data_IF_494446558318
#
_entry.id   IF_494446558318
#
_cell.length_a   1.000
_cell.length_b   1.000
_cell.length_c   1.000
_cell.angle_alpha   90.00
_cell.angle_beta   90.00
_cell.angle_gamma   90.00
#
_symmetry.space_group_name_H-M   'P 1'
#
loop_
_entity.id
_entity.type
_entity.pdbx_description
1 polymer ?
#
# COMPACT_ATOMS: atom_id res chain seq x y z
N UNK A 1 -56.51 12.18 -17.69
CA UNK A 1 -54.66 12.67 -17.31
C UNK A 1 -54.67 13.12 -18.28
N UNK A 2 -54.20 14.81 -18.48
CA UNK A 2 -53.98 15.47 -19.17
C UNK A 2 -52.66 15.37 -19.67
N UNK A 3 -52.51 16.29 -20.95
CA UNK A 3 -51.41 15.60 -21.83
C UNK A 3 -50.01 16.28 -20.83
N UNK A 4 -50.45 17.42 -19.90
CA UNK A 4 -49.36 18.54 -19.26
C UNK A 4 -49.11 17.49 -17.85
N UNK A 5 -49.66 16.44 -17.09
CA UNK A 5 -49.54 15.59 -16.49
C UNK A 5 -48.10 14.48 -17.00
N UNK A 6 -48.66 14.16 -18.40
CA UNK A 6 -48.10 12.98 -19.09
C UNK A 6 -46.47 13.38 -19.22
N UNK A 7 -46.30 14.89 -19.72
CA UNK A 7 -45.28 14.95 -19.75
C UNK A 7 -44.34 15.44 -18.61
N UNK A 8 -45.04 16.05 -17.87
CA UNK A 8 -44.36 16.17 -16.44
C UNK A 8 -43.34 14.58 -15.61
N UNK A 9 -44.34 13.58 -15.78
CA UNK A 9 -43.91 12.41 -15.52
C UNK A 9 -42.93 12.06 -16.34
N UNK A 10 -42.95 11.81 -17.77
CA UNK A 10 -41.32 11.68 -18.78
C UNK A 10 -40.55 12.12 -18.10
N UNK A 11 -40.77 13.72 -18.01
CA UNK A 11 -39.49 14.49 -17.37
C UNK A 11 -38.66 14.08 -16.26
N UNK A 12 -39.89 13.47 -15.36
CA UNK A 12 -39.15 13.08 -13.91
C UNK A 12 -38.56 11.96 -14.50
N UNK A 13 -38.89 10.79 -14.98
CA UNK A 13 -38.81 9.73 -15.31
C UNK A 13 -37.08 9.64 -15.66
N UNK A 14 -37.13 10.73 -17.34
CA UNK A 14 -35.56 11.32 -17.36
C UNK A 14 -34.71 11.40 -16.82
N UNK A 15 -35.01 12.28 -15.42
CA UNK A 15 -34.63 13.29 -14.63
C UNK A 15 -34.17 11.84 -13.49
N UNK A 16 -34.95 11.24 -13.12
CA UNK A 16 -34.12 9.62 -12.00
C UNK A 16 -33.21 8.95 -12.89
N UNK A 17 -33.23 8.78 -14.64
CA UNK A 17 -32.13 8.07 -14.84
C UNK A 17 -30.89 8.75 -15.10
N UNK A 18 -30.56 9.95 -14.94
CA UNK A 18 -29.07 10.69 -14.62
C UNK A 18 -28.19 10.61 -13.44
N UNK A 19 -29.01 9.69 -12.33
CA UNK A 19 -28.40 9.81 -11.26
C UNK A 19 -27.66 8.30 -10.96
N UNK A 20 -27.83 7.04 -12.34
CA UNK A 20 -27.20 6.29 -11.96
C UNK A 20 -25.92 6.74 -12.49
N UNK A 21 -25.44 7.38 -12.11
CA UNK A 21 -23.71 7.39 -11.99
C UNK A 21 -22.85 6.37 -11.73
N UNK A 22 -23.20 4.62 -12.02
CA UNK A 22 -22.49 3.86 -11.46
C UNK A 22 -21.04 4.48 -11.46
N UNK A 23 -20.56 4.37 -10.64
CA UNK A 23 -18.81 4.75 -10.22
C UNK A 23 -17.92 3.95 -11.63
N UNK A 24 -18.02 4.28 -13.04
CA UNK A 24 -16.49 3.89 -13.92
C UNK A 24 -15.42 3.30 -13.02
N UNK A 25 -15.61 2.34 -12.58
CA UNK A 25 -14.15 1.67 -12.09
C UNK A 25 -13.40 1.77 -13.39
N UNK A 26 -12.24 2.20 -13.56
CA UNK A 26 -11.07 2.06 -14.62
C UNK A 26 -11.06 0.67 -14.45
N UNK A 27 -11.09 -0.19 -15.33
CA UNK A 27 -11.10 -1.46 -15.41
C UNK A 27 -9.44 -1.49 -16.18
N UNK A 28 -8.44 -1.62 -15.40
CA UNK A 28 -6.62 -2.38 -16.15
C UNK A 28 -7.12 -3.68 -16.64
N UNK A 29 -7.44 -3.79 -18.01
CA UNK A 29 -7.07 -5.17 -19.10
C UNK A 29 -5.78 -5.50 -18.73
N UNK A 30 -5.70 -6.76 -18.80
CA UNK A 30 -4.60 -7.37 -18.45
C UNK A 30 -3.97 -7.16 -20.21
N UNK A 31 -3.03 -6.56 -20.21
CA UNK A 31 -2.28 -6.20 -22.39
C UNK A 31 -2.71 -4.40 -22.00
N UNK A 32 -3.28 -3.90 -21.64
CA UNK A 32 -3.71 -2.70 -21.71
C UNK A 32 -3.18 -1.56 -21.03
N UNK A 33 -2.35 -2.13 -19.56
CA UNK A 33 -1.50 -1.22 -18.36
C UNK A 33 -1.45 -1.89 -17.91
N UNK A 34 0.14 -1.58 -16.93
CA UNK A 34 1.15 -2.36 -16.39
C UNK A 34 1.41 -1.40 -15.54
N UNK A 35 1.38 -1.98 -14.20
CA UNK A 35 2.27 -1.55 -13.31
C UNK A 35 3.56 -2.13 -12.88
N UNK A 36 4.75 -1.76 -12.63
CA UNK A 36 5.96 -2.14 -12.11
C UNK A 36 6.15 -1.52 -10.62
N UNK A 37 7.16 -2.41 -9.53
CA UNK A 37 7.45 -1.66 -8.84
C UNK A 37 8.90 -1.45 -8.11
N UNK A 38 9.53 -0.81 -7.86
CA UNK A 38 11.00 -0.62 -7.64
C UNK A 38 11.60 -0.38 -5.93
N UNK A 39 11.78 -1.25 -5.20
CA UNK A 39 11.95 -1.32 -3.50
C UNK A 39 13.40 -0.69 -3.02
N UNK A 40 13.22 0.19 -1.93
CA UNK A 40 14.57 0.41 -1.08
C UNK A 40 14.69 -0.50 0.04
N UNK A 41 15.52 -1.40 0.72
CA UNK A 41 15.13 -2.08 1.94
C UNK A 41 15.39 -0.88 2.81
N UNK A 42 14.49 -1.75 4.00
CA UNK A 42 14.53 -0.47 4.84
C UNK A 42 15.96 -1.45 5.90
N UNK A 43 16.77 -0.53 6.25
CA UNK A 43 18.23 -1.33 6.88
C UNK A 43 18.59 -0.69 8.18
N UNK A 44 18.16 -1.29 9.51
CA UNK A 44 18.16 -0.59 10.86
C UNK A 44 19.89 -0.23 11.24
N UNK A 45 20.65 -1.29 10.16
CA UNK A 45 21.79 -0.69 10.85
C UNK A 45 22.48 -1.60 12.32
N UNK A 46 23.23 -1.01 13.03
CA UNK A 46 23.95 -2.13 14.18
C UNK A 46 23.00 -1.60 15.20
N UNK A 47 22.41 -2.43 15.83
CA UNK A 47 21.30 -2.48 17.13
C UNK A 47 22.00 -2.67 18.35
N UNK A 48 22.01 -2.23 19.37
CA UNK A 48 22.40 -2.22 20.55
C UNK A 48 21.33 -2.64 21.74
N UNK A 49 21.36 -3.89 21.90
CA UNK A 49 20.26 -4.80 23.35
C UNK A 49 20.00 -3.96 24.35
N UNK A 50 20.77 -3.13 24.70
CA UNK A 50 20.97 -2.61 26.14
C UNK A 50 20.40 -1.24 25.69
N UNK A 51 20.18 -0.20 24.55
CA UNK A 51 19.72 0.78 24.17
C UNK A 51 18.36 0.53 24.53
N UNK A 52 17.92 1.92 25.28
CA UNK A 52 16.41 2.16 25.83
C UNK A 52 15.67 2.70 24.54
N UNK A 53 16.50 3.53 23.31
CA UNK A 53 15.73 4.09 22.53
C UNK A 53 15.33 2.90 21.27
N UNK A 54 14.47 3.22 20.71
CA UNK A 54 14.47 2.73 19.13
C UNK A 54 15.08 3.03 18.09
N UNK A 55 15.73 2.07 17.01
CA UNK A 55 16.30 2.11 16.22
C UNK A 55 15.27 2.22 14.40
N UNK A 56 15.30 3.53 14.28
CA UNK A 56 14.38 4.16 13.09
C UNK A 56 15.34 3.92 11.90
N UNK A 57 14.29 3.43 10.99
CA UNK A 57 15.05 3.41 9.43
C UNK A 57 14.01 3.57 8.18
N UNK A 58 14.45 3.95 6.87
CA UNK A 58 13.10 4.06 6.11
C UNK A 58 13.60 3.45 5.18
N UNK A 59 12.56 2.79 4.23
CA UNK A 59 12.99 2.27 2.87
C UNK A 59 12.00 3.05 2.36
N UNK A 60 11.54 2.82 0.50
CA UNK A 60 10.35 3.29 -0.22
C UNK A 60 10.12 1.96 -0.95
N UNK A 61 8.57 1.96 -1.42
CA UNK A 61 8.15 1.25 -2.85
C UNK A 61 7.62 2.49 -3.55
N UNK A 62 8.24 2.61 -4.85
CA UNK A 62 8.36 3.32 -6.13
C UNK A 62 7.54 2.89 -6.88
N UNK A 63 5.60 3.05 -7.19
CA UNK A 63 5.40 2.70 -8.44
C UNK A 63 5.29 3.21 -9.67
N UNK A 64 5.12 2.77 -10.69
CA UNK A 64 5.63 3.27 -12.09
C UNK A 64 4.52 2.47 -12.92
N UNK A 65 3.44 3.56 -13.29
CA UNK A 65 2.26 2.76 -14.45
C UNK A 65 2.17 3.44 -15.84
N UNK A 66 2.10 1.94 -16.99
CA UNK A 66 1.87 2.63 -17.73
C UNK A 66 0.75 1.83 -18.72
N UNK A 67 -0.05 2.68 -20.02
CA UNK A 67 -1.00 2.06 -20.55
C UNK A 67 -1.63 3.22 -21.46
N UNK A 68 -2.98 2.78 -21.66
CA UNK A 68 -4.18 4.29 -22.37
C UNK A 68 -4.05 5.30 -22.24
N UNK A 69 -3.76 6.15 -22.97
CA UNK A 69 -3.70 7.95 -22.33
C UNK A 69 -4.99 7.71 -21.62
N UNK A 70 -5.01 8.86 -20.71
CA UNK A 70 -6.20 9.61 -19.68
C UNK A 70 -6.73 8.66 -18.91
N UNK A 71 -6.47 7.21 -18.94
CA UNK A 71 -6.67 6.17 -18.19
C UNK A 71 -6.29 6.58 -16.41
N UNK A 72 -6.94 6.23 -15.80
CA UNK A 72 -7.12 6.53 -14.13
C UNK A 72 -6.33 5.41 -13.71
N UNK A 73 -5.39 4.83 -13.18
CA UNK A 73 -5.18 3.40 -12.52
C UNK A 73 -4.79 3.41 -11.23
N UNK A 74 -6.09 3.04 -10.39
CA UNK A 74 -6.34 2.66 -9.01
C UNK A 74 -5.17 1.68 -8.51
N UNK A 75 -4.40 1.85 -7.91
CA UNK A 75 -3.98 0.62 -7.05
C UNK A 75 -3.78 0.50 -5.30
N UNK A 76 -3.23 -0.54 -4.47
CA UNK A 76 -2.92 -0.74 -3.55
C UNK A 76 -1.44 -1.60 -3.51
N UNK A 77 -0.98 -1.11 -2.46
CA UNK A 77 0.24 -2.17 -1.89
C UNK A 77 0.13 -2.43 -0.62
N UNK A 78 0.37 -3.77 -0.24
CA UNK A 78 0.33 -4.88 0.76
C UNK A 78 1.73 -5.04 1.02
N UNK A 79 2.09 -5.31 2.11
CA UNK A 79 3.15 -5.94 2.53
C UNK A 79 2.38 -7.37 3.25
N UNK A 80 3.48 -8.23 3.42
CA UNK A 80 2.84 -9.79 3.82
C UNK A 80 3.66 -9.61 5.66
N UNK A 81 3.51 -10.50 6.49
CA UNK A 81 3.59 -10.49 7.99
C UNK A 81 5.16 -10.99 7.94
N UNK A 82 6.15 -11.09 6.43
CA UNK A 82 6.83 -11.61 7.15
C UNK A 82 6.85 -13.29 7.57
N UNK A 83 8.24 -13.44 8.59
CA UNK A 83 8.72 -14.58 9.02
C UNK A 83 8.03 -14.67 10.43
N UNK A 84 7.70 -13.86 11.13
CA UNK A 84 6.29 -14.04 11.90
C UNK A 84 5.29 -14.58 12.31
N UNK A 85 5.07 -14.28 10.68
CA UNK A 85 2.75 -14.74 10.68
C UNK A 85 2.30 -13.58 11.30
N UNK A 86 2.59 -12.27 11.73
CA UNK A 86 2.16 -11.34 12.63
C UNK A 86 2.43 -10.11 12.01
N UNK A 87 1.10 -9.02 11.93
CA UNK A 87 1.20 -7.87 11.64
C UNK A 87 1.38 -7.29 13.12
N UNK A 88 1.42 -6.98 14.12
CA UNK A 88 1.33 -7.17 15.08
C UNK A 88 2.89 -6.51 15.89
N UNK A 89 3.62 -7.78 15.50
CA UNK A 89 5.04 -7.99 15.27
C UNK A 89 5.68 -8.89 14.88
N UNK A 90 6.61 -8.18 13.74
CA UNK A 90 7.32 -8.75 12.65
C UNK A 90 8.34 -9.30 13.36
N UNK A 91 9.44 -10.13 12.70
CA UNK A 91 10.49 -10.91 13.27
C UNK A 91 11.56 -10.96 12.30
N UNK A 92 12.59 -10.41 12.73
CA UNK A 92 13.52 -10.66 11.74
C UNK A 92 14.66 -11.46 12.32
N UNK A 93 15.22 -12.64 11.76
CA UNK A 93 15.87 -14.25 12.06
C UNK A 93 16.68 -13.94 12.12
N UNK A 94 18.20 -14.84 13.52
CA UNK A 94 19.24 -15.12 12.82
C UNK A 94 19.62 -16.40 13.55
N UNK A 95 19.63 -17.47 12.63
CA UNK A 95 19.02 -18.74 13.19
C UNK A 95 17.63 -18.80 14.29
N UNK A 96 17.72 -19.71 15.40
CA UNK A 96 16.61 -19.47 16.45
C UNK A 96 16.19 -18.14 16.93
N UNK A 97 17.35 -17.29 17.07
CA UNK A 97 16.91 -16.02 17.82
C UNK A 97 16.24 -15.14 16.65
N UNK A 98 15.74 -13.75 17.25
CA UNK A 98 14.55 -13.26 16.78
C UNK A 98 14.94 -11.57 17.15
N UNK A 99 14.53 -10.66 16.41
CA UNK A 99 14.30 -9.04 16.92
C UNK A 99 13.51 -8.82 16.05
N UNK A 100 12.37 -8.20 16.90
CA UNK A 100 11.33 -7.67 16.77
C UNK A 100 11.23 -6.23 16.00
N UNK A 101 10.65 -6.30 15.29
CA UNK A 101 9.89 -4.69 14.29
C UNK A 101 8.47 -4.54 13.76
N UNK A 102 8.67 -3.51 13.24
CA UNK A 102 7.70 -3.44 12.30
C UNK A 102 7.92 -2.63 11.30
N UNK A 103 6.92 -2.34 9.91
CA UNK A 103 7.02 -1.47 8.96
C UNK A 103 5.52 -0.70 9.03
N UNK A 104 5.64 0.98 8.60
CA UNK A 104 4.61 1.95 8.80
C UNK A 104 4.03 2.49 8.11
N UNK A 105 3.48 2.92 7.63
CA UNK A 105 2.89 4.25 6.38
C UNK A 105 3.42 5.33 6.83
N UNK A 106 3.58 5.68 8.43
CA UNK A 106 3.75 6.99 8.27
C UNK A 106 4.47 7.08 9.53
N UNK A 107 5.59 8.33 9.28
CA UNK A 107 6.81 8.64 10.52
C UNK A 107 6.17 8.88 11.91
N UNK A 108 5.38 9.08 12.13
CA UNK A 108 4.74 8.27 13.62
C UNK A 108 4.73 7.60 13.95
N UNK A 109 5.17 6.53 13.23
CA UNK A 109 4.86 4.73 13.45
C UNK A 109 3.40 4.65 14.23
N UNK A 110 2.63 4.95 13.65
CA UNK A 110 0.74 4.69 14.41
C UNK A 110 0.07 3.49 13.62
N UNK A 111 0.71 3.45 11.89
CA UNK A 111 -0.32 2.82 10.92
C UNK A 111 0.55 1.40 10.57
N UNK A 112 0.11 0.35 11.02
CA UNK A 112 1.24 -0.67 10.91
C UNK A 112 0.86 -1.04 9.05
N UNK A 113 2.15 -1.02 7.96
CA UNK A 113 1.60 -1.43 6.92
C UNK A 113 1.57 -2.84 6.74
N UNK A 114 0.51 -3.28 6.22
CA UNK A 114 0.19 -4.48 5.86
C UNK A 114 -0.72 -4.82 4.35
N UNK A 115 -1.63 -5.48 4.62
CA UNK A 115 -2.55 -6.40 3.61
C UNK A 115 -3.76 -5.89 3.96
N UNK A 116 -4.17 -4.82 5.23
CA UNK A 116 -5.25 -4.74 5.37
C UNK A 116 -5.99 -5.41 6.37
N UNK A 117 -5.78 -6.59 6.80
CA UNK A 117 -6.06 -7.58 7.99
C UNK A 117 -5.03 -6.93 9.39
N UNK A 118 -5.91 -7.94 10.25
CA UNK A 118 -5.66 -7.66 11.89
C UNK A 118 -5.70 -5.98 11.99
N UNK A 119 -4.65 -5.82 12.56
CA UNK A 119 -4.04 -4.14 12.93
C UNK A 119 -3.62 -3.63 11.90
N UNK A 120 -3.26 -4.03 10.68
CA UNK A 120 -2.82 -3.49 9.69
C UNK A 120 -3.34 -2.86 8.49
N UNK A 121 -2.96 -2.20 7.65
CA UNK A 121 -3.64 -1.15 6.70
C UNK A 121 -2.64 -1.58 5.49
N UNK A 122 -3.58 -1.38 4.32
CA UNK A 122 -2.65 -1.48 2.90
C UNK A 122 -2.39 0.28 2.44
N UNK A 123 -1.58 0.48 1.65
CA UNK A 123 -1.45 2.02 1.10
C UNK A 123 -1.71 2.07 -0.04
N UNK A 124 -3.12 3.07 -0.39
CA UNK A 124 -3.62 3.22 -1.92
C UNK A 124 -2.89 4.31 -2.48
N UNK A 125 -3.24 3.98 -4.03
CA UNK A 125 -2.89 5.11 -4.89
C UNK A 125 -3.28 5.38 -6.17
N UNK A 126 -3.02 5.85 -6.96
CA UNK A 126 -3.72 6.12 -8.32
C UNK A 126 -2.74 7.40 -8.88
N UNK A 127 -3.02 6.98 -10.58
CA UNK A 127 -2.32 7.10 -11.51
C UNK A 127 -3.05 7.35 -12.50
N UNK A 128 -2.92 8.88 -13.06
CA UNK A 128 -3.53 9.13 -14.12
C UNK A 128 -2.51 9.54 -14.96
N UNK A 129 -2.67 8.82 -16.69
CA UNK A 129 -1.89 8.34 -17.04
C UNK A 129 -1.76 9.83 -18.43
N UNK A 130 -0.57 10.70 -19.03
CA UNK A 130 -0.93 11.41 -19.49
C UNK A 130 -1.22 11.06 -20.89
N UNK A 131 -1.14 12.17 -22.01
CA UNK A 131 -1.54 11.65 -23.35
C UNK A 131 -0.75 10.27 -24.20
N UNK A 132 0.82 10.10 -23.33
CA UNK A 132 1.80 9.19 -24.29
C UNK A 132 1.33 8.08 -23.61
N UNK A 133 -0.01 7.71 -22.88
CA UNK A 133 0.24 6.58 -21.95
C UNK A 133 1.05 6.59 -20.55
N UNK A 134 1.44 7.27 -20.38
CA UNK A 134 2.84 7.17 -18.78
C UNK A 134 1.67 8.52 -17.70
N UNK A 135 2.41 7.87 -16.71
CA UNK A 135 2.70 8.48 -15.39
C UNK A 135 3.75 8.82 -14.78
N UNK A 136 4.09 10.12 -14.56
CA UNK A 136 5.05 10.03 -13.10
C UNK A 136 5.54 9.38 -11.99
N UNK A 137 6.20 8.47 -11.71
CA UNK A 137 6.44 7.16 -10.67
C UNK A 137 6.24 7.79 -9.55
N UNK A 138 5.26 7.16 -8.53
CA UNK A 138 4.78 7.41 -7.16
C UNK A 138 5.59 6.65 -5.94
N UNK A 139 6.65 7.38 -4.87
CA UNK A 139 6.99 6.84 -4.02
C UNK A 139 6.20 6.99 -2.90
N UNK A 140 6.35 5.90 -2.11
CA UNK A 140 6.02 5.54 -1.32
C UNK A 140 6.98 5.44 0.21
N UNK A 141 6.97 6.14 1.11
CA UNK A 141 7.93 5.96 1.79
C UNK A 141 7.31 4.64 3.26
N UNK A 142 8.45 3.76 3.11
CA UNK A 142 8.10 2.93 4.42
C UNK A 142 9.23 3.02 5.74
N UNK A 143 8.60 3.24 6.70
CA UNK A 143 8.89 3.78 7.79
C UNK A 143 9.43 2.32 8.86
N UNK A 144 10.41 1.96 9.34
CA UNK A 144 10.64 0.67 9.65
C UNK A 144 11.21 0.98 11.44
N UNK A 145 10.72 0.60 12.15
CA UNK A 145 11.29 0.83 13.75
C UNK A 145 11.39 -0.84 14.63
N UNK A 146 12.35 -0.68 14.65
CA UNK A 146 12.86 -1.42 15.70
C UNK A 146 13.47 -1.46 17.44
N UNK A 147 12.17 -1.80 18.26
CA UNK A 147 12.29 -1.13 19.44
C UNK A 147 13.70 -1.06 20.07
N UNK A 148 13.40 -0.52 21.33
CA UNK A 148 14.56 -0.62 21.94
C UNK A 148 14.73 -1.57 23.04
N UNK A 149 15.54 -2.02 23.60
CA UNK A 149 15.54 -2.99 24.81
C UNK A 149 15.52 -4.86 24.66
N UNK A 150 15.34 -4.62 23.13
CA UNK A 150 15.56 -6.77 22.97
C UNK A 150 16.66 -7.49 23.69
N UNK A 151 16.70 -7.52 24.73
CA UNK A 151 17.82 -8.26 25.84
C UNK A 151 18.42 -9.51 25.51
N UNK A 152 17.14 -10.60 24.47
CA UNK A 152 17.52 -12.20 23.67
C UNK A 152 18.55 -12.17 22.92
N UNK A 153 18.82 -10.49 22.12
CA UNK A 153 19.29 -10.47 20.82
C UNK A 153 20.88 -10.84 21.19
N UNK A 154 21.27 -11.88 20.55
CA UNK A 154 22.61 -12.32 20.28
C UNK A 154 23.53 -11.43 19.11
N UNK A 155 24.72 -11.86 19.18
CA UNK A 155 25.69 -10.83 18.16
C UNK A 155 25.42 -11.53 16.07
N UNK A 156 25.45 -11.00 15.68
CA UNK A 156 24.90 -11.47 14.17
C UNK A 156 23.77 -10.72 13.26
N UNK A 157 24.16 -11.25 12.25
CA UNK A 157 23.02 -10.87 11.26
C UNK A 157 21.67 -11.19 11.28
N UNK A 158 21.10 -10.08 11.58
CA UNK A 158 19.06 -10.42 11.21
C UNK A 158 18.81 -9.73 10.13
N UNK A 159 17.86 -10.77 9.45
CA UNK A 159 16.87 -10.35 8.23
C UNK A 159 15.30 -11.23 8.23
N UNK A 160 14.56 -10.53 7.49
CA UNK A 160 13.56 -10.42 7.30
C UNK A 160 13.13 -10.78 5.74
N UNK A 161 12.41 -11.32 5.32
CA UNK A 161 11.83 -10.61 3.83
C UNK A 161 10.24 -10.59 3.59
N UNK A 162 9.80 -9.80 3.47
CA UNK A 162 8.59 -9.02 3.16
C UNK A 162 8.21 -9.13 1.58
N UNK A 163 7.36 -9.63 1.19
CA UNK A 163 6.50 -9.63 0.23
C UNK A 163 5.42 -8.52 -0.24
N UNK A 164 6.15 -7.49 -1.12
CA UNK A 164 5.19 -6.69 -1.21
C UNK A 164 4.01 -7.08 -2.59
N UNK A 165 2.71 -6.95 -2.16
CA UNK A 165 1.49 -7.29 -3.30
C UNK A 165 0.90 -5.76 -3.66
N UNK A 166 1.28 -5.65 -4.91
CA UNK A 166 1.02 -4.66 -5.96
C UNK A 166 -0.37 -5.20 -6.63
N UNK A 167 -1.19 -4.39 -6.45
CA UNK A 167 -3.03 -4.73 -6.88
C UNK A 167 -3.37 -3.49 -7.31
N UNK A 168 -3.67 -3.50 -9.05
CA UNK A 168 -4.59 -2.45 -9.89
C UNK A 168 -5.62 -2.94 -10.30
N UNK A 169 -6.64 -1.88 -10.83
CA UNK A 169 -7.73 -2.13 -11.18
C UNK A 169 -8.09 -1.44 -12.17
#
# INVERSE_FOLDING_TARGET
MNRLQRQLTLLALMLLGLFAAGSARALCITGVCACTTVTTNVAFGSYSPLAFGNTDSTGSVKVSCGGVAGLLIPFSIGFSTGSSGSYATRQMKNGSYTLNYNLYTDASYTTIWGDGTGVSQMVGGGVTLDVLGLAPAQTFWVYGRLPGRQLTAVPGVYADTINLTLTYY
#
